data_IF_130649730254
#
_entry.id   IF_130649730254
#
_cell.length_a   1.000
_cell.length_b   1.000
_cell.length_c   1.000
_cell.angle_alpha   90.00
_cell.angle_beta   90.00
_cell.angle_gamma   90.00
#
_symmetry.space_group_name_H-M   'P 1'
#
loop_
_entity.id
_entity.type
_entity.pdbx_description
1 polymer ?
#
# COMPACT_ATOMS: atom_id res chain seq x y z
N UNK A 1 11.93 -36.31 9.94
CA UNK A 1 11.95 -35.58 8.28
C UNK A 1 10.78 -35.21 7.43
N UNK A 2 9.72 -35.73 7.73
CA UNK A 2 8.74 -35.18 7.19
C UNK A 2 7.52 -33.79 7.70
N UNK A 3 7.83 -33.70 9.01
CA UNK A 3 8.07 -32.31 9.48
C UNK A 3 8.50 -31.58 9.14
N UNK A 4 9.98 -31.79 9.21
CA UNK A 4 10.85 -30.46 8.59
C UNK A 4 10.41 -29.76 7.02
N UNK A 5 10.56 -30.92 6.00
CA UNK A 5 9.79 -30.52 4.82
C UNK A 5 8.30 -30.15 4.83
N UNK A 6 7.45 -30.46 5.46
CA UNK A 6 6.46 -29.80 5.56
C UNK A 6 6.31 -28.31 6.33
N UNK A 7 7.52 -28.41 6.73
CA UNK A 7 7.45 -27.10 7.71
C UNK A 7 8.31 -25.74 6.39
N UNK A 8 9.27 -26.41 5.77
CA UNK A 8 10.12 -25.80 4.85
C UNK A 8 8.84 -25.84 3.15
N UNK A 9 8.06 -26.72 2.93
CA UNK A 9 7.07 -26.37 1.98
C UNK A 9 5.93 -24.96 2.34
N UNK A 10 5.68 -24.84 3.95
CA UNK A 10 4.87 -23.75 4.38
C UNK A 10 5.63 -22.48 4.28
N UNK A 11 6.80 -22.41 4.96
CA UNK A 11 8.36 -21.76 4.37
C UNK A 11 7.83 -21.12 2.89
N UNK A 12 7.94 -21.53 2.06
CA UNK A 12 7.92 -21.61 0.87
C UNK A 12 7.06 -21.20 0.56
N UNK A 13 6.13 -22.01 0.50
CA UNK A 13 4.28 -21.21 -0.15
C UNK A 13 4.25 -19.33 0.50
N UNK A 14 4.64 -19.11 1.75
CA UNK A 14 4.64 -18.39 1.90
C UNK A 14 5.60 -17.14 1.58
N UNK A 15 6.60 -17.54 0.49
CA UNK A 15 7.72 -16.99 -0.26
C UNK A 15 7.17 -16.79 -1.35
N UNK A 16 6.03 -17.66 -2.22
CA UNK A 16 5.41 -17.85 -3.56
C UNK A 16 4.59 -16.36 -3.67
N UNK A 17 4.04 -15.98 -2.74
CA UNK A 17 2.84 -14.81 -3.04
C UNK A 17 3.43 -13.11 -2.58
N UNK A 18 4.36 -13.58 -2.06
CA UNK A 18 5.17 -11.92 -1.70
C UNK A 18 5.89 -11.24 -2.34
N UNK A 19 5.77 -9.86 -2.60
CA UNK A 19 6.53 -9.20 -3.83
C UNK A 19 6.77 -7.99 -3.21
N UNK A 20 8.33 -7.83 -3.16
CA UNK A 20 8.93 -6.75 -2.40
C UNK A 20 9.10 -5.66 -4.11
N UNK A 21 8.78 -4.29 -3.43
CA UNK A 21 8.69 -3.05 -4.55
C UNK A 21 9.61 -2.09 -3.55
N UNK A 22 10.85 -1.96 -4.31
CA UNK A 22 11.88 -0.66 -4.17
C UNK A 22 11.19 0.13 -4.80
N UNK A 23 10.76 1.23 -4.36
CA UNK A 23 10.72 2.62 -5.19
C UNK A 23 11.69 3.51 -4.92
N UNK A 24 12.25 3.83 -6.13
CA UNK A 24 13.36 4.64 -6.58
C UNK A 24 13.28 6.04 -6.32
N UNK A 25 11.95 6.46 -6.17
CA UNK A 25 11.59 7.87 -5.93
C UNK A 25 9.92 8.28 -5.06
N UNK A 26 9.55 8.86 -4.29
CA UNK A 26 8.21 9.12 -3.65
C UNK A 26 7.87 10.01 -4.73
N UNK A 27 7.10 9.91 -5.60
CA UNK A 27 6.65 10.85 -6.51
C UNK A 27 5.84 11.79 -6.06
N UNK A 28 6.06 13.39 -6.51
CA UNK A 28 5.38 14.58 -5.80
C UNK A 28 4.23 15.02 -6.95
N UNK A 29 4.32 14.68 -8.06
CA UNK A 29 3.44 15.18 -8.82
C UNK A 29 2.98 13.85 -9.62
N UNK A 30 2.02 14.17 -10.59
CA UNK A 30 1.42 12.44 -11.52
C UNK A 30 2.31 12.55 -12.47
N UNK A 31 3.27 13.42 -13.23
CA UNK A 31 3.79 13.53 -14.38
C UNK A 31 5.27 12.32 -13.91
N UNK A 32 5.54 12.64 -12.74
CA UNK A 32 6.47 11.66 -12.13
C UNK A 32 5.79 10.31 -11.55
N UNK A 33 5.04 10.54 -11.15
CA UNK A 33 4.53 9.08 -10.94
C UNK A 33 4.29 8.23 -12.43
N UNK A 34 3.64 9.03 -13.81
CA UNK A 34 3.52 8.23 -14.62
C UNK A 34 5.29 7.59 -15.43
N UNK A 35 6.00 8.40 -14.98
CA UNK A 35 7.21 8.25 -15.84
C UNK A 35 8.25 7.14 -15.07
N UNK A 36 7.71 7.13 -13.41
CA UNK A 36 8.21 5.64 -12.92
C UNK A 36 7.63 4.65 -13.53
N UNK A 37 9.02 3.43 -13.64
CA UNK A 37 8.50 1.77 -14.02
C UNK A 37 7.05 1.20 -13.19
N UNK A 38 6.84 1.80 -12.19
CA UNK A 38 5.57 1.15 -11.54
C UNK A 38 4.61 2.36 -12.14
N UNK A 39 4.38 3.29 -12.69
CA UNK A 39 3.71 3.80 -13.20
C UNK A 39 2.82 3.22 -14.21
N UNK A 40 4.06 2.27 -14.83
CA UNK A 40 2.84 1.53 -15.83
C UNK A 40 1.41 0.87 -15.29
N UNK A 41 1.48 0.65 -14.24
CA UNK A 41 0.09 -0.13 -13.63
C UNK A 41 0.16 -1.49 -13.69
N UNK A 42 1.01 -2.62 -14.79
CA UNK A 42 1.44 -3.22 -15.43
C UNK A 42 1.45 -5.11 -14.40
N UNK A 43 1.81 -4.29 -13.29
CA UNK A 43 1.43 -5.15 -12.31
C UNK A 43 0.76 -4.97 -10.80
N UNK A 44 0.12 -5.77 -10.28
CA UNK A 44 -1.29 -5.80 -9.04
C UNK A 44 -0.10 -4.59 -7.99
N UNK A 45 1.36 -5.48 -7.29
CA UNK A 45 2.13 -4.88 -6.39
C UNK A 45 2.73 -3.48 -6.35
N UNK A 46 2.67 -3.36 -8.09
CA UNK A 46 3.06 -1.88 -8.27
C UNK A 46 2.26 -0.80 -7.94
N UNK A 47 0.95 -1.12 -8.29
CA UNK A 47 -0.29 0.06 -7.93
C UNK A 47 -0.13 0.01 -6.42
N UNK A 48 -0.18 -0.90 -5.76
CA UNK A 48 -0.52 -1.19 -4.25
C UNK A 48 0.48 -0.25 -3.72
N UNK A 49 2.01 -0.70 -4.13
CA UNK A 49 3.38 0.48 -3.51
C UNK A 49 3.11 1.66 -3.97
N UNK A 50 2.89 2.32 -5.51
CA UNK A 50 2.52 3.75 -5.68
C UNK A 50 1.26 3.82 -4.61
N UNK A 51 -0.11 3.51 -4.49
CA UNK A 51 -0.76 3.78 -3.62
C UNK A 51 -0.07 4.26 -1.73
N UNK A 52 0.06 3.35 -1.35
CA UNK A 52 1.25 4.11 -0.12
C UNK A 52 2.35 5.10 -0.49
N UNK A 53 2.76 5.39 -1.39
CA UNK A 53 3.83 6.41 -1.72
C UNK A 53 2.93 7.91 -1.67
N UNK A 54 1.58 7.55 -2.62
CA UNK A 54 0.63 8.04 -2.78
C UNK A 54 -0.07 8.83 -1.00
N UNK A 55 -0.30 8.25 -0.58
CA UNK A 55 -0.76 8.20 0.31
C UNK A 55 0.40 9.17 1.33
N UNK A 56 1.46 8.55 1.36
CA UNK A 56 2.29 9.58 2.53
C UNK A 56 2.80 11.01 1.79
N UNK A 57 2.24 11.31 0.35
CA UNK A 57 2.49 12.57 0.12
C UNK A 57 1.22 13.76 0.54
N UNK A 58 -0.13 12.74 0.64
CA UNK A 58 -1.38 13.59 0.98
C UNK A 58 -1.27 14.75 2.41
N UNK A 59 -0.47 14.28 3.04
CA UNK A 59 -0.76 15.77 4.66
C UNK A 59 0.25 16.73 4.02
N UNK A 60 1.39 16.30 2.76
CA UNK A 60 2.24 17.59 2.30
C UNK A 60 1.89 18.68 1.23
N UNK A 61 1.37 17.69 0.05
CA UNK A 61 0.95 17.99 -1.19
C UNK A 61 -0.47 17.38 -1.45
N UNK A 62 -1.40 18.00 -1.01
CA UNK A 62 -2.81 17.38 -0.85
C UNK A 62 -3.70 17.56 -2.95
N UNK A 63 -3.39 18.40 -3.12
CA UNK A 63 -3.74 18.38 -4.45
C UNK A 63 -3.15 17.46 -5.57
N UNK A 64 -1.86 17.46 -5.28
CA UNK A 64 -1.13 16.54 -6.36
C UNK A 64 -1.58 14.97 -5.50
N UNK A 65 -1.34 14.55 -4.30
CA UNK A 65 -1.48 13.68 -3.59
C UNK A 65 -3.14 13.30 -4.33
N UNK A 66 -4.22 13.73 -4.47
CA UNK A 66 -5.05 13.63 -5.35
C UNK A 66 -5.45 13.33 -6.29
N UNK A 67 -4.81 14.05 -6.97
CA UNK A 67 -4.59 14.33 -8.54
C UNK A 67 -4.15 12.52 -9.03
N UNK A 68 -2.77 12.13 -8.12
CA UNK A 68 -2.40 10.37 -8.54
C UNK A 68 -3.37 9.24 -7.87
N UNK A 69 -4.07 10.14 -6.95
CA UNK A 69 -4.82 8.94 -6.33
C UNK A 69 -6.38 8.64 -7.43
N UNK A 70 -6.72 9.53 -8.14
CA UNK A 70 -7.43 9.58 -9.55
C UNK A 70 -6.95 8.59 -10.22
N UNK A 71 -5.30 8.74 -10.92
CA UNK A 71 -4.93 8.05 -12.02
C UNK A 71 -5.23 6.52 -11.72
N UNK A 72 -4.20 6.50 -10.16
CA UNK A 72 -4.30 5.18 -9.35
C UNK A 72 -5.80 4.30 -9.57
N UNK A 73 -6.91 4.75 -9.28
CA UNK A 73 -8.11 4.78 -9.38
C UNK A 73 -8.72 4.38 -11.21
N UNK A 74 -8.16 4.84 -12.18
CA UNK A 74 -8.71 4.73 -12.91
C UNK A 74 -9.48 5.14 -13.05
N UNK A 75 -10.12 4.39 -14.15
CA UNK A 75 -11.85 4.40 -14.65
C UNK A 75 -12.75 4.59 -13.67
N UNK A 76 -12.59 3.99 -12.28
CA UNK A 76 -13.39 4.19 -11.32
C UNK A 76 -13.70 5.74 -10.43
N UNK A 77 -12.44 6.34 -10.87
CA UNK A 77 -12.24 7.80 -10.17
C UNK A 77 -12.40 8.18 -8.87
N UNK A 78 -11.78 8.93 -8.26
CA UNK A 78 -12.11 9.91 -6.61
C UNK A 78 -13.60 10.31 -6.51
N UNK A 79 -14.33 10.13 -5.79
CA UNK A 79 -15.57 10.43 -5.99
C UNK A 79 -15.05 11.89 -4.27
N UNK A 80 -16.51 12.34 -4.05
CA UNK A 80 -16.44 13.51 -2.98
C UNK A 80 -16.26 12.62 -1.72
N UNK A 81 -16.85 11.37 -1.76
CA UNK A 81 -17.01 10.87 -0.37
C UNK A 81 -15.44 10.27 -0.50
N UNK A 82 -14.95 9.78 -1.00
CA UNK A 82 -13.21 9.37 -0.83
C UNK A 82 -12.24 10.62 -0.67
N UNK A 83 -12.87 11.90 -1.33
CA UNK A 83 -11.90 13.04 -0.81
C UNK A 83 -12.24 13.39 0.68
N UNK A 84 -13.65 13.26 1.39
CA UNK A 84 -13.70 13.62 2.75
C UNK A 84 -13.35 12.26 3.15
N UNK A 85 -13.85 11.00 3.25
CA UNK A 85 -13.07 10.09 3.68
C UNK A 85 -11.42 10.21 4.18
N UNK A 86 -10.54 10.41 3.07
CA UNK A 86 -9.24 10.67 3.28
C UNK A 86 -9.18 12.04 4.12
N UNK A 87 -9.67 13.39 4.42
CA UNK A 87 -9.39 14.34 5.37
C UNK A 87 -9.76 14.12 6.42
N UNK A 88 -10.92 13.03 6.33
CA UNK A 88 -11.12 12.85 8.18
C UNK A 88 -10.33 11.65 8.47
N UNK A 89 -9.86 11.11 8.00
CA UNK A 89 -8.74 9.70 8.27
C UNK A 89 -7.36 10.50 8.37
N UNK A 90 -7.16 11.78 7.67
CA UNK A 90 -5.62 12.14 7.92
C UNK A 90 -5.49 13.29 8.94
N UNK A 91 -6.88 13.55 9.43
CA UNK A 91 -6.89 14.59 10.78
C UNK A 91 -5.90 13.70 12.08
N UNK A 92 -4.98 14.38 12.40
CA UNK A 92 -3.97 14.55 13.12
C UNK A 92 -3.15 13.08 13.05
N UNK A 93 -3.37 12.53 12.15
CA UNK A 93 -2.89 11.43 11.78
C UNK A 93 -1.81 10.70 10.66
N UNK A 94 -1.28 12.03 9.90
CA UNK A 94 -0.36 11.83 8.94
C UNK A 94 0.37 10.67 9.05
N UNK A 95 1.19 10.15 9.99
CA UNK A 95 2.26 9.31 10.14
C UNK A 95 1.59 8.13 9.92
N UNK A 96 0.26 7.77 9.74
CA UNK A 96 -0.35 6.16 9.38
C UNK A 96 0.43 5.58 7.63
N UNK A 97 0.10 6.45 6.63
CA UNK A 97 0.59 5.92 5.93
C UNK A 97 2.17 5.23 5.29
N UNK A 98 2.82 6.44 6.16
CA UNK A 98 4.17 5.66 6.09
C UNK A 98 4.81 4.50 7.20
N UNK A 99 3.71 3.75 8.25
CA UNK A 99 4.08 2.69 8.77
C UNK A 99 3.56 1.38 7.80
N UNK A 100 3.68 1.62 6.65
CA UNK A 100 3.35 0.43 5.45
C UNK A 100 5.05 0.66 4.57
N UNK A 101 5.70 1.18 4.97
CA UNK A 101 7.13 1.64 4.34
C UNK A 101 8.06 -0.01 5.33
N UNK A 102 9.21 -0.27 4.75
CA UNK A 102 9.96 -1.12 5.32
C UNK A 102 10.47 -0.38 6.22
N UNK A 103 10.79 -0.93 7.44
CA UNK A 103 11.67 -0.65 8.57
C UNK A 103 10.75 0.85 9.52
N UNK A 104 9.41 1.34 9.68
CA UNK A 104 9.09 2.32 9.84
C UNK A 104 8.23 1.75 10.73
N UNK A 105 8.75 2.25 12.19
CA UNK A 105 7.89 1.56 13.22
C UNK A 105 7.78 3.08 14.01
N UNK A 106 6.90 2.84 15.57
CA UNK A 106 6.32 3.83 16.14
C UNK A 106 7.86 4.24 17.06
N UNK A 107 8.53 3.32 17.46
CA UNK A 107 9.92 4.12 18.21
C UNK A 107 11.06 4.95 16.77
N UNK A 108 11.09 4.54 15.74
CA UNK A 108 11.63 5.80 14.59
C UNK A 108 10.78 6.69 14.32
N UNK A 109 9.23 7.32 15.01
CA UNK A 109 8.14 8.18 14.56
C UNK A 109 8.46 7.85 12.96
N UNK A 110 7.86 6.85 12.37
CA UNK A 110 7.67 6.00 10.88
C UNK A 110 8.46 6.76 10.32
N UNK A 111 10.13 6.46 10.42
CA UNK A 111 10.74 7.14 9.31
C UNK A 111 11.75 6.06 8.89
N UNK A 112 11.20 5.37 7.71
CA UNK A 112 12.36 4.37 7.13
C UNK A 112 13.31 4.45 7.20
N UNK A 113 13.94 3.72 6.86
CA UNK A 113 15.30 4.05 5.93
C UNK A 113 15.42 4.09 4.50
N UNK A 114 15.92 5.10 3.78
CA UNK A 114 16.09 4.73 2.08
C UNK A 114 17.18 3.36 1.88
N UNK A 115 16.47 2.71 0.93
CA UNK A 115 15.43 2.61 0.15
C UNK A 115 13.99 2.98 0.10
N UNK A 116 13.46 3.43 -0.37
CA UNK A 116 11.55 2.95 0.35
C UNK A 116 11.06 2.06 -0.36
N UNK A 117 10.90 1.16 0.71
CA UNK A 117 10.15 -0.17 0.38
C UNK A 117 8.76 -0.45 0.70
N UNK A 118 8.04 -0.85 -0.09
CA UNK A 118 6.49 -1.98 0.03
C UNK A 118 6.62 -3.32 -0.14
N UNK A 119 6.53 -4.15 0.99
CA UNK A 119 6.59 -5.66 0.37
C UNK A 119 4.74 -6.19 0.62
N UNK A 120 4.40 -6.32 -0.09
CA UNK A 120 2.61 -6.74 -0.09
C UNK A 120 2.68 -8.58 0.02
N UNK A 121 1.68 -9.03 -0.21
CA UNK A 121 1.53 -10.32 0.18
C UNK A 121 0.28 -10.67 -0.15
N UNK A 122 0.20 -12.00 -0.79
CA UNK A 122 -1.64 -12.28 -0.92
C UNK A 122 -1.42 -13.56 0.21
N UNK A 123 -2.65 -13.75 0.54
CA UNK A 123 -3.04 -15.01 1.37
C UNK A 123 -3.97 -15.87 0.65
N UNK A 124 -4.40 -16.89 1.12
CA UNK A 124 -5.10 -18.27 0.61
C UNK A 124 -6.80 -17.51 -0.19
N UNK A 125 -7.03 -16.28 0.11
CA UNK A 125 -8.29 -15.90 -0.12
C UNK A 125 -8.04 -14.74 -1.29
N UNK A 126 -6.77 -14.48 -1.62
CA UNK A 126 -6.56 -12.96 -2.19
C UNK A 126 -6.79 -13.09 -3.49
N UNK A 127 -6.97 -14.45 -3.81
CA UNK A 127 -7.63 -14.85 -5.28
C UNK A 127 -9.02 -15.38 -5.69
N UNK A 128 -10.10 -15.44 -5.12
CA UNK A 128 -11.10 -15.51 -4.96
C UNK A 128 -12.26 -15.11 -5.69
N UNK A 129 -12.00 -13.80 -5.71
CA UNK A 129 -12.19 -12.74 -6.90
C UNK A 129 -11.82 -12.71 -8.19
N UNK A 130 -10.68 -13.20 -8.20
CA UNK A 130 -9.92 -13.28 -9.66
C UNK A 130 -10.11 -13.72 -10.53
N UNK A 131 -11.19 -13.89 -11.13
CA UNK A 131 -12.24 -14.57 -12.07
C UNK A 131 -12.96 -13.14 -12.57
N UNK A 132 -13.30 -12.38 -11.46
CA UNK A 132 -14.20 -11.35 -11.72
C UNK A 132 -13.33 -9.95 -11.94
N UNK A 133 -11.92 -9.81 -12.00
CA UNK A 133 -10.88 -9.49 -11.95
C UNK A 133 -10.63 -8.34 -10.96
N UNK A 134 -10.71 -8.62 -9.57
CA UNK A 134 -9.89 -8.75 -8.55
C UNK A 134 -8.86 -9.48 -7.61
N UNK A 135 -8.10 -8.68 -7.19
CA UNK A 135 -7.13 -9.11 -6.00
C UNK A 135 -7.13 -8.66 -5.20
N UNK A 136 -7.36 -9.01 -4.04
CA UNK A 136 -6.37 -8.65 -2.60
C UNK A 136 -5.08 -9.02 -1.99
N UNK A 137 -4.30 -7.41 -1.86
CA UNK A 137 -3.24 -7.82 -1.25
C UNK A 137 -3.04 -7.67 0.09
N UNK A 138 -2.19 -7.83 0.68
CA UNK A 138 -2.21 -7.56 2.29
C UNK A 138 -0.49 -7.05 2.42
N UNK A 139 -0.32 -5.72 3.27
CA UNK A 139 0.64 -4.73 3.52
C UNK A 139 0.83 -4.88 5.17
N UNK A 140 2.08 -5.31 5.42
CA UNK A 140 2.14 -5.05 7.09
C UNK A 140 2.62 -3.45 7.50
N UNK A 141 1.92 -3.64 8.65
CA UNK A 141 2.57 -1.85 8.94
C UNK A 141 3.46 -2.42 10.09
N UNK A 142 4.26 -1.25 10.27
CA UNK A 142 5.19 -1.29 11.34
C UNK A 142 4.37 -0.92 13.15
N UNK A 143 3.29 -0.70 12.72
CA UNK A 143 1.84 -0.03 13.82
C UNK A 143 0.89 -0.62 13.76
N UNK A 144 0.87 -2.06 13.29
CA UNK A 144 -0.17 -2.73 13.94
C UNK A 144 -0.08 -4.15 13.52
N UNK A 145 -0.59 -5.04 14.28
CA UNK A 145 -0.71 -6.42 14.34
C UNK A 145 -1.18 -7.86 13.39
N UNK A 146 -1.91 -6.65 12.64
CA UNK A 146 -2.43 -7.66 11.85
C UNK A 146 -2.04 -6.77 10.42
N UNK A 147 -1.78 -7.32 9.56
CA UNK A 147 -1.84 -6.65 7.76
C UNK A 147 -3.34 -5.70 7.87
N UNK A 148 -2.75 -4.87 6.75
CA UNK A 148 -3.73 -4.13 5.87
C UNK A 148 -4.39 -4.79 4.72
N UNK A 149 -5.40 -4.43 4.32
CA UNK A 149 -5.62 -5.25 2.78
C UNK A 149 -6.10 -3.86 1.57
N UNK A 150 -5.54 -4.41 0.54
CA UNK A 150 -5.53 -3.30 -0.69
C UNK A 150 -6.11 -4.33 -1.61
N UNK A 151 -7.41 -3.75 -2.49
CA UNK A 151 -8.12 -4.40 -3.08
C UNK A 151 -7.81 -3.69 -4.45
N UNK A 152 -7.48 -4.62 -5.50
CA UNK A 152 -6.94 -4.08 -6.67
C UNK A 152 -8.16 -4.86 -7.83
N UNK A 153 -8.30 -4.04 -8.71
CA UNK A 153 -8.58 -4.31 -10.15
C UNK A 153 -8.55 -4.48 -11.79
N UNK A 154 -8.31 -5.18 -12.05
CA UNK A 154 -7.33 -5.79 -13.74
C UNK A 154 -8.51 -5.24 -14.31
N UNK A 155 -7.31 -3.89 -15.71
CA UNK A 155 -8.39 -3.73 -17.06
C UNK A 155 -8.22 -4.93 -17.28
N UNK A 156 -8.91 -5.79 -18.21
CA UNK A 156 -8.25 -6.57 -19.14
C UNK A 156 -8.24 -6.26 -21.01
N UNK A 157 -8.26 -5.00 -21.00
CA UNK A 157 -7.99 -4.37 -22.54
C UNK A 157 -6.66 -4.19 -22.26
N UNK A 158 -5.97 -2.97 -21.03
CA UNK A 158 -4.86 -2.94 -21.14
C UNK A 158 -3.85 -3.57 -20.25
N UNK A 159 -4.27 -4.64 -19.48
CA UNK A 159 -3.72 -5.58 -18.37
C UNK A 159 -3.37 -4.57 -17.27
N UNK A 160 -3.51 -3.74 -17.02
CA UNK A 160 -3.14 -2.29 -16.00
C UNK A 160 -4.24 -3.00 -14.68
N UNK A 161 -3.64 -2.80 -13.30
CA UNK A 161 -3.73 -3.19 -12.13
C UNK A 161 -4.74 -1.78 -11.77
N UNK A 162 -5.32 -1.14 -11.25
CA UNK A 162 -5.92 -0.21 -10.39
C UNK A 162 -6.55 -0.37 -9.25
N UNK A 163 -6.61 0.58 -8.04
CA UNK A 163 -6.73 0.53 -6.87
C UNK A 163 -8.42 0.66 -6.99
N UNK A 164 -8.84 -0.20 -6.02
CA UNK A 164 -10.20 -0.55 -6.31
C UNK A 164 -11.13 -0.29 -4.91
N UNK A 165 -10.04 -0.31 -3.72
CA UNK A 165 -10.26 0.05 -2.20
C UNK A 165 -8.95 -0.52 -1.53
N UNK A 166 -8.88 0.89 -0.61
CA UNK A 166 -7.89 0.47 0.49
C UNK A 166 -8.37 0.32 1.55
N UNK A 167 -7.87 -0.14 2.89
CA UNK A 167 -7.89 -0.15 4.05
C UNK A 167 -6.80 0.35 4.99
N UNK A 168 -5.81 1.04 4.25
CA UNK A 168 -4.56 1.01 5.04
C UNK A 168 -4.98 2.63 6.43
N UNK A 169 -5.74 3.06 6.58
CA UNK A 169 -6.04 4.47 7.35
C UNK A 169 -6.73 4.29 8.61
N UNK A 170 -6.72 3.06 9.19
CA UNK A 170 -7.14 2.70 10.38
C UNK A 170 -6.30 1.90 11.37
N UNK A 171 -6.44 2.52 12.67
CA UNK A 171 -5.92 1.67 13.69
C UNK A 171 -4.47 1.52 13.67
N UNK A 172 -3.59 2.39 13.22
CA UNK A 172 -2.26 2.20 13.15
C UNK A 172 -1.47 2.96 14.68
N UNK A 173 -0.64 2.29 15.09
CA UNK A 173 -0.07 2.74 16.56
C UNK A 173 0.41 4.15 16.40
N UNK A 174 0.03 5.48 17.37
CA UNK A 174 0.54 7.09 16.94
C UNK A 174 2.38 6.22 17.53
N UNK A 175 3.21 7.34 17.15
CA UNK A 175 4.45 7.65 16.68
C UNK A 175 4.78 7.57 18.66
N UNK A 176 5.64 6.77 19.30
CA UNK A 176 6.14 7.11 20.70
C UNK A 176 6.25 8.51 20.98
N UNK A 177 6.92 9.09 20.16
CA UNK A 177 7.10 10.71 20.37
C UNK A 177 5.80 11.32 20.62
N UNK A 178 4.30 11.40 20.29
CA UNK A 178 3.46 12.22 20.45
C UNK A 178 2.38 11.59 21.28
N UNK A 179 3.20 10.64 22.27
CA UNK A 179 2.84 10.07 24.04
C UNK A 179 3.39 10.80 24.68
N UNK A 180 2.60 11.57 25.59
CA UNK A 180 3.17 12.20 26.51
C UNK A 180 3.88 11.25 28.07
N UNK A 181 3.32 9.88 27.73
CA UNK A 181 3.77 9.08 28.60
C UNK A 181 4.47 8.12 28.41
N UNK A 182 5.44 8.52 26.91
CA UNK A 182 6.03 7.13 27.11
C UNK A 182 7.19 7.45 27.54
#
# INVERSE_FOLDING_TARGET
MALFDHLKQQMAQGAEGSYTVNLSQMPVSLQQLQAMPEGALLRPEHTAALTVAVLCLYPLHKEAALQMLEYLQGPKGLSTYDKQFLQDRFRDKDYVPRSYLAGATPQNNYEPPEPYTVTVFENPYSRDQLAEGYLTLHIRSGGADSPRQIKLRKRPSTGQWFLWEQFLLSDIRPPVAADPWA
#
